data_IF_261670287695
#
_entry.id   IF_261670287695
#
_cell.length_a   1.000
_cell.length_b   1.000
_cell.length_c   1.000
_cell.angle_alpha   90.00
_cell.angle_beta   90.00
_cell.angle_gamma   90.00
#
_symmetry.space_group_name_H-M   'P 1'
#
loop_
_entity.id
_entity.type
_entity.pdbx_description
1 polymer ?
#
# COMPACT_ATOMS: atom_id res chain seq x y z
N UNK A 1 2.08 -8.93 22.99
CA UNK A 1 1.81 -8.45 21.43
C UNK A 1 2.97 -6.80 21.47
N UNK A 2 3.96 -6.98 20.59
CA UNK A 2 4.58 -5.59 20.61
C UNK A 2 2.85 -4.75 20.05
N UNK A 3 3.56 -3.43 20.67
CA UNK A 3 2.06 -2.83 20.26
C UNK A 3 2.82 -1.88 18.84
N UNK A 4 2.23 -1.75 18.24
CA UNK A 4 2.28 -1.10 16.34
C UNK A 4 2.94 0.34 16.95
N UNK A 5 4.06 0.64 15.66
CA UNK A 5 5.06 1.90 15.45
C UNK A 5 3.87 2.91 14.32
N UNK A 6 3.34 4.00 15.02
CA UNK A 6 2.48 4.62 14.25
C UNK A 6 3.32 5.49 13.42
N UNK A 7 3.21 5.44 12.01
CA UNK A 7 3.30 6.37 11.19
C UNK A 7 2.58 7.32 10.75
N UNK A 8 3.43 8.26 9.67
CA UNK A 8 2.76 9.23 8.63
C UNK A 8 3.27 8.87 7.45
N UNK A 9 2.23 7.94 6.74
CA UNK A 9 2.62 7.63 5.07
C UNK A 9 1.83 8.03 4.13
N UNK A 10 2.37 7.97 2.86
CA UNK A 10 1.59 8.11 1.28
C UNK A 10 2.21 6.99 0.31
N UNK A 11 0.73 6.31 -0.20
CA UNK A 11 0.27 5.22 -0.87
C UNK A 11 0.00 5.55 -2.06
N UNK A 12 0.80 5.21 -2.92
CA UNK A 12 0.16 5.55 -4.42
C UNK A 12 0.18 4.49 -5.33
N UNK A 13 -0.86 3.80 -5.58
CA UNK A 13 -1.34 2.69 -6.68
C UNK A 13 -0.77 3.18 -7.68
N UNK A 14 -0.01 2.46 -8.74
CA UNK A 14 0.24 3.14 -9.79
C UNK A 14 -0.16 2.15 -10.90
N UNK A 15 -0.37 2.80 -12.42
CA UNK A 15 -0.75 1.74 -13.24
C UNK A 15 0.41 2.52 -14.04
N UNK A 16 1.05 1.62 -15.13
CA UNK A 16 2.45 1.53 -16.11
C UNK A 16 1.42 2.42 -17.12
N UNK A 17 2.42 3.08 -17.94
CA UNK A 17 2.03 3.26 -19.41
C UNK A 17 1.21 2.54 -20.39
N UNK A 18 0.58 1.99 -20.42
CA UNK A 18 -0.25 0.74 -21.67
C UNK A 18 0.88 0.93 -23.07
N UNK A 19 1.65 1.95 -23.73
CA UNK A 19 1.71 2.07 -24.95
C UNK A 19 3.37 1.94 -24.41
N UNK A 20 4.36 1.33 -23.34
CA UNK A 20 5.46 0.68 -23.13
C UNK A 20 5.35 -1.07 -22.61
N UNK A 21 6.48 -1.55 -23.36
CA UNK A 21 6.46 -2.89 -22.99
C UNK A 21 6.51 -3.13 -21.16
N UNK A 22 6.05 -3.50 -20.44
CA UNK A 22 5.80 -3.76 -19.21
C UNK A 22 7.24 -3.60 -18.81
N UNK A 23 7.86 -4.78 -18.98
CA UNK A 23 9.33 -4.34 -18.17
C UNK A 23 10.56 -3.39 -18.78
N UNK A 24 10.42 -2.97 -19.76
CA UNK A 24 10.75 -1.45 -19.80
C UNK A 24 10.05 -0.32 -18.85
N UNK A 25 8.77 -0.39 -18.60
CA UNK A 25 8.31 0.65 -17.75
C UNK A 25 8.52 0.30 -16.37
N UNK A 26 8.81 -0.79 -15.71
CA UNK A 26 8.86 -1.68 -14.68
C UNK A 26 10.30 -1.07 -14.48
N UNK A 27 11.60 -1.10 -15.63
CA UNK A 27 13.15 -0.73 -15.09
C UNK A 27 13.08 0.60 -15.31
N UNK A 28 12.43 1.02 -15.86
CA UNK A 28 12.06 2.76 -15.58
C UNK A 28 12.12 3.21 -14.48
N UNK A 29 10.72 2.69 -13.42
CA UNK A 29 10.68 2.93 -12.39
C UNK A 29 11.28 2.52 -11.37
N UNK A 30 12.18 1.66 -11.81
CA UNK A 30 12.89 1.32 -10.62
C UNK A 30 14.41 1.82 -10.28
N UNK A 31 14.90 2.38 -12.08
CA UNK A 31 15.78 2.63 -12.15
C UNK A 31 15.86 4.37 -12.35
N UNK A 32 15.42 5.48 -13.29
CA UNK A 32 15.67 6.62 -13.36
C UNK A 32 14.91 7.21 -12.32
N UNK A 33 13.42 6.71 -12.21
CA UNK A 33 12.30 7.07 -11.52
C UNK A 33 12.38 7.28 -10.13
N UNK A 34 13.11 5.58 -9.54
CA UNK A 34 13.71 5.75 -8.37
C UNK A 34 15.08 6.49 -7.58
N UNK A 35 15.58 6.80 -9.14
CA UNK A 35 16.92 7.92 -8.22
C UNK A 35 16.27 9.03 -8.52
N UNK A 36 15.04 9.80 -8.87
CA UNK A 36 14.78 10.91 -8.93
C UNK A 36 13.80 10.89 -7.45
N UNK A 37 13.51 10.05 -6.84
CA UNK A 37 12.79 9.92 -5.77
C UNK A 37 13.31 10.07 -5.03
N UNK A 38 14.61 8.82 -4.88
CA UNK A 38 15.48 8.86 -3.84
C UNK A 38 16.15 9.96 -3.28
N UNK A 39 15.90 11.34 -3.89
CA UNK A 39 16.59 12.68 -3.66
C UNK A 39 15.52 13.32 -2.87
N UNK A 40 14.60 13.25 -2.99
CA UNK A 40 13.65 13.76 -2.03
C UNK A 40 13.88 13.79 -0.44
N UNK A 41 13.76 14.72 0.29
CA UNK A 41 14.04 15.10 1.29
C UNK A 41 12.87 14.59 2.58
N UNK A 42 13.54 14.08 3.77
CA UNK A 42 12.45 14.45 5.14
C UNK A 42 11.49 13.02 4.47
N UNK A 43 12.01 11.45 3.62
CA UNK A 43 11.37 10.44 3.42
C UNK A 43 12.18 9.55 4.38
N UNK A 44 11.89 8.61 5.44
CA UNK A 44 12.65 7.62 6.25
C UNK A 44 12.65 6.55 5.27
N UNK A 45 11.52 5.78 4.72
CA UNK A 45 11.20 5.30 4.05
C UNK A 45 10.71 5.51 2.31
N UNK A 46 11.49 4.84 1.19
CA UNK A 46 10.54 4.81 -0.05
C UNK A 46 10.95 3.13 -0.55
N UNK A 47 9.16 2.65 -0.74
CA UNK A 47 9.82 1.02 -1.18
C UNK A 47 8.53 1.52 -2.86
N UNK A 48 9.24 0.64 -3.64
CA UNK A 48 8.01 0.58 -5.02
C UNK A 48 8.02 -1.16 -4.84
N UNK A 49 6.64 -1.22 -4.73
CA UNK A 49 6.14 -2.75 -4.80
C UNK A 49 5.32 -3.26 -6.48
N UNK A 50 6.03 -3.72 -7.11
CA UNK A 50 5.67 -4.21 -8.16
C UNK A 50 4.54 -5.38 -8.21
N UNK A 51 3.62 -5.38 -8.87
CA UNK A 51 2.67 -6.47 -8.65
C UNK A 51 2.41 -6.89 -9.46
N UNK A 52 2.03 -8.60 -9.45
CA UNK A 52 1.84 -9.80 -10.28
C UNK A 52 0.78 -9.38 -10.97
N UNK A 53 0.98 -9.25 -12.72
CA UNK A 53 0.24 -9.45 -13.34
C UNK A 53 -0.93 -10.84 -13.32
N UNK A 54 -0.54 -11.31 -13.37
CA UNK A 54 -1.60 -12.97 -13.10
C UNK A 54 -1.81 -13.51 -11.46
N UNK A 55 -0.93 -12.83 -10.07
CA UNK A 55 -1.77 -13.68 -9.04
C UNK A 55 -2.34 -12.66 -8.35
N UNK A 56 -3.28 -12.40 -8.13
CA UNK A 56 -4.31 -11.25 -7.89
C UNK A 56 -5.54 -11.44 -7.19
N UNK A 57 -6.11 -11.06 -6.77
CA UNK A 57 -7.45 -11.26 -6.41
C UNK A 57 -8.11 -12.58 -5.07
N UNK A 58 -6.84 -13.07 -4.46
CA UNK A 58 -7.56 -13.94 -3.93
C UNK A 58 -7.41 -14.32 -2.58
N UNK A 59 -7.78 -12.90 -1.63
CA UNK A 59 -8.10 -12.78 -0.25
C UNK A 59 -9.56 -13.37 -0.31
N UNK A 60 -9.32 -14.10 0.97
CA UNK A 60 -10.71 -14.99 1.27
C UNK A 60 -11.94 -14.29 0.80
N UNK A 61 -13.15 -14.95 0.50
CA UNK A 61 -14.27 -13.61 -0.30
C UNK A 61 -15.18 -14.20 1.36
N UNK A 62 -16.41 -13.22 1.34
CA UNK A 62 -17.53 -13.25 2.21
C UNK A 62 -18.56 -12.91 1.52
N UNK A 63 -19.51 -13.07 1.73
CA UNK A 63 -20.83 -12.62 0.57
C UNK A 63 -20.84 -11.23 0.85
N UNK A 64 -21.00 -10.60 -0.10
CA UNK A 64 -21.16 -9.47 -0.64
C UNK A 64 -19.79 -8.42 -0.05
N UNK A 65 -18.95 -9.23 -0.57
CA UNK A 65 -17.11 -8.46 -0.73
C UNK A 65 -16.78 -9.05 -2.00
N UNK A 66 -16.57 -8.09 -2.75
CA UNK A 66 -15.49 -8.24 -3.96
C UNK A 66 -14.18 -8.41 -3.79
N UNK A 67 -13.52 -9.56 -4.69
CA UNK A 67 -12.26 -10.00 -4.44
C UNK A 67 -11.63 -9.82 -5.92
N UNK A 68 -12.57 -9.97 -6.92
CA UNK A 68 -12.21 -10.04 -7.92
C UNK A 68 -12.09 -8.52 -8.67
N UNK A 69 -10.71 -8.40 -9.48
CA UNK A 69 -10.29 -6.94 -9.90
C UNK A 69 -10.66 -7.04 -11.47
N UNK A 70 -11.15 -5.44 -11.75
CA UNK A 70 -11.67 -5.69 -12.98
C UNK A 70 -10.44 -5.32 -13.90
N UNK A 71 -9.97 -6.06 -14.56
CA UNK A 71 -9.06 -5.44 -16.04
C UNK A 71 -8.51 -4.01 -16.15
N UNK A 72 -9.54 -3.34 -16.50
CA UNK A 72 -9.71 -2.00 -16.48
C UNK A 72 -9.53 -1.29 -14.92
N UNK A 73 -9.17 -1.71 -14.25
CA UNK A 73 -8.61 -1.23 -12.82
C UNK A 73 -7.73 -1.54 -11.96
N UNK A 74 -7.45 -2.91 -12.50
CA UNK A 74 -5.83 -3.37 -11.97
C UNK A 74 -4.60 -2.91 -12.06
N UNK A 75 -4.51 -2.28 -10.76
CA UNK A 75 -2.94 -1.84 -10.75
C UNK A 75 -1.39 -2.29 -10.83
N UNK A 76 -0.42 -1.74 -11.40
CA UNK A 76 0.91 -2.32 -11.66
C UNK A 76 1.62 -2.48 -10.94
N UNK A 77 1.37 -1.76 -9.13
CA UNK A 77 2.12 -1.74 -7.97
C UNK A 77 1.62 -0.84 -7.00
N UNK A 78 1.98 -0.39 -6.28
CA UNK A 78 2.27 0.62 -5.23
C UNK A 78 3.81 1.57 -4.89
N UNK A 79 3.73 2.54 -4.73
CA UNK A 79 5.06 3.25 -4.21
C UNK A 79 4.30 3.50 -2.86
N UNK A 80 5.37 2.85 -1.97
CA UNK A 80 5.09 3.16 -0.44
C UNK A 80 6.45 3.81 0.19
N UNK A 81 5.50 5.00 0.49
CA UNK A 81 6.46 6.43 1.57
C UNK A 81 6.25 6.38 3.10
N UNK A 82 7.30 6.06 3.68
CA UNK A 82 6.78 6.68 5.27
C UNK A 82 7.55 7.85 5.32
N UNK A 83 6.85 8.73 6.16
CA UNK A 83 7.94 10.02 6.33
C UNK A 83 8.72 10.08 7.48
N UNK A 84 9.77 10.74 8.05
CA UNK A 84 10.43 10.78 9.40
C UNK A 84 9.43 11.46 10.48
N UNK A 85 8.59 12.25 9.80
CA UNK A 85 7.50 13.21 10.43
C UNK A 85 6.60 13.78 9.95
N UNK A 86 5.37 14.21 10.36
CA UNK A 86 4.40 14.61 9.97
C UNK A 86 4.78 16.01 9.46
N UNK A 87 5.88 16.89 9.84
CA UNK A 87 5.75 18.13 9.63
C UNK A 87 6.80 17.95 7.97
N UNK A 88 7.61 16.71 7.99
CA UNK A 88 8.28 16.36 6.83
C UNK A 88 7.33 15.62 5.44
N UNK A 89 6.24 15.33 6.35
CA UNK A 89 5.14 14.84 4.55
C UNK A 89 4.56 16.29 4.52
N UNK A 90 4.02 16.97 5.24
CA UNK A 90 3.33 18.74 5.16
C UNK A 90 4.42 19.07 4.07
N UNK A 91 5.67 19.61 4.21
CA UNK A 91 6.67 19.67 3.28
C UNK A 91 6.86 19.20 2.07
N UNK A 92 6.40 18.17 1.90
CA UNK A 92 6.98 17.37 0.49
C UNK A 92 6.34 18.46 -0.69
N UNK A 93 5.21 18.98 -0.81
CA UNK A 93 4.76 19.09 -2.30
C UNK A 93 5.72 19.65 -2.95
N UNK A 94 6.71 21.08 -1.90
CA UNK A 94 7.79 21.97 -2.09
C UNK A 94 8.56 21.41 -3.07
N UNK A 95 9.29 19.91 -3.04
CA UNK A 95 10.37 19.62 -3.33
C UNK A 95 9.83 18.69 -4.39
N UNK A 96 8.68 17.98 -5.24
CA UNK A 96 7.82 17.08 -5.57
C UNK A 96 8.19 17.32 -7.19
N UNK A 97 8.97 18.74 -7.44
CA UNK A 97 8.70 19.27 -9.05
C UNK A 97 9.31 18.31 -10.02
N UNK A 98 10.56 17.57 -9.56
CA UNK A 98 11.41 16.34 -10.85
C UNK A 98 10.21 15.52 -11.00
N UNK A 99 9.83 15.04 -9.66
CA UNK A 99 8.84 13.97 -9.87
C UNK A 99 7.36 14.05 -10.72
N UNK A 100 7.04 15.29 -10.30
CA UNK A 100 5.72 15.77 -11.07
C UNK A 100 5.92 15.97 -12.70
N UNK A 101 6.83 16.05 -13.37
CA UNK A 101 8.11 15.98 -14.34
C UNK A 101 8.10 14.97 -14.93
N UNK A 102 8.67 13.90 -14.47
CA UNK A 102 9.03 12.51 -14.58
C UNK A 102 7.79 11.22 -15.03
N UNK A 103 6.73 11.37 -13.82
CA UNK A 103 5.68 10.36 -13.70
C UNK A 103 5.02 10.28 -15.00
N UNK A 104 4.63 11.19 -16.19
CA UNK A 104 4.31 10.68 -17.06
C UNK A 104 5.01 9.87 -18.05
N UNK A 105 6.81 9.66 -17.54
CA UNK A 105 7.31 8.71 -18.93
C UNK A 105 7.05 7.49 -18.20
N UNK A 106 6.06 6.77 -17.06
CA UNK A 106 6.62 5.80 -16.74
C UNK A 106 5.42 5.12 -16.17
N UNK A 107 4.22 5.98 -15.57
CA UNK A 107 2.57 5.95 -15.47
C UNK A 107 1.25 6.76 -16.32
N UNK A 108 0.76 5.89 -16.54
CA UNK A 108 -0.63 6.64 -17.48
C UNK A 108 -1.76 6.87 -16.30
N UNK A 109 -1.64 6.03 -15.00
CA UNK A 109 -2.21 6.71 -13.58
C UNK A 109 -1.45 6.05 -12.74
N UNK A 110 -1.73 7.78 -11.59
CA UNK A 110 -0.87 7.55 -10.21
C UNK A 110 -2.11 7.83 -8.99
N UNK A 111 -2.26 6.90 -7.84
CA UNK A 111 -3.43 7.64 -6.92
C UNK A 111 -2.52 8.12 -5.81
N UNK A 112 -2.38 9.49 -5.85
CA UNK A 112 -1.60 9.61 -4.15
C UNK A 112 -2.65 9.50 -3.22
N UNK A 113 -2.40 8.62 -2.30
CA UNK A 113 -2.83 8.43 -0.96
C UNK A 113 -2.11 8.42 0.48
N UNK A 114 -2.57 9.96 0.87
CA UNK A 114 -1.93 10.80 1.78
C UNK A 114 -2.35 9.56 3.52
N UNK A 115 -1.79 9.22 4.77
CA UNK A 115 -2.52 8.49 5.44
C UNK A 115 -2.27 10.29 6.60
N UNK A 116 -3.16 10.44 7.39
CA UNK A 116 -3.29 11.34 8.70
C UNK A 116 -1.85 11.08 9.03
N UNK A 117 -1.82 11.82 10.65
CA UNK A 117 -0.97 11.24 11.81
C UNK A 117 -1.60 9.99 12.42
N UNK A 118 -0.42 8.59 12.57
CA UNK A 118 -0.26 7.77 12.86
C UNK A 118 -1.69 6.89 12.19
N UNK A 119 -1.86 7.11 10.88
CA UNK A 119 -2.73 6.45 9.91
C UNK A 119 -1.77 5.73 9.35
N UNK A 120 -0.63 5.87 9.51
CA UNK A 120 -0.06 4.04 9.35
C UNK A 120 0.34 3.23 10.41
N UNK A 121 0.58 2.06 10.49
CA UNK A 121 1.01 1.62 11.28
C UNK A 121 1.74 0.25 11.20
N UNK A 122 3.02 -0.14 11.86
CA UNK A 122 3.85 -1.02 11.56
C UNK A 122 3.94 -2.01 12.54
N UNK A 123 3.88 -3.23 12.25
CA UNK A 123 3.50 -3.90 13.83
C UNK A 123 4.68 -5.21 14.12
N UNK A 124 5.49 -5.29 12.97
CA UNK A 124 6.23 -5.86 12.85
C UNK A 124 7.79 -5.07 12.64
N UNK A 125 9.01 -6.33 13.05
CA UNK A 125 10.20 -5.67 12.52
C UNK A 125 10.55 -6.21 11.09
N UNK A 126 10.17 -7.21 10.74
CA UNK A 126 10.20 -7.98 9.64
C UNK A 126 10.12 -6.84 8.04
N UNK A 127 11.01 -5.88 8.40
CA UNK A 127 10.17 -4.99 6.90
C UNK A 127 11.48 -4.92 6.49
N UNK A 128 12.28 -6.00 6.45
CA UNK A 128 13.93 -6.34 5.85
C UNK A 128 13.15 -6.94 4.58
N UNK A 129 14.29 -6.90 3.53
CA UNK A 129 14.16 -7.70 1.98
C UNK A 129 14.24 -8.73 2.21
N UNK A 130 14.75 -9.67 3.05
CA UNK A 130 14.98 -10.81 3.39
C UNK A 130 13.48 -11.66 3.24
N UNK A 131 12.30 -10.89 3.96
CA UNK A 131 10.84 -11.55 3.75
C UNK A 131 10.97 -12.14 2.47
N UNK A 132 10.19 -13.69 2.08
CA UNK A 132 10.34 -13.87 1.45
C UNK A 132 9.06 -13.80 -0.23
N UNK A 133 8.05 -13.61 0.70
CA UNK A 133 6.55 -13.02 -0.12
C UNK A 133 6.41 -12.00 0.50
N UNK A 134 5.25 -11.12 -0.16
CA UNK A 134 4.54 -10.11 0.27
C UNK A 134 3.12 -10.03 -0.81
N UNK A 135 1.91 -9.54 0.38
CA UNK A 135 1.07 -9.21 -0.33
C UNK A 135 0.28 -7.93 -0.20
N UNK A 136 0.15 -7.17 -1.14
CA UNK A 136 -0.40 -6.22 -1.11
C UNK A 136 -2.20 -6.29 -0.62
N UNK A 137 -2.81 -5.70 0.55
CA UNK A 137 -4.55 -5.86 0.36
C UNK A 137 -4.62 -4.00 -0.05
N UNK A 138 -5.53 -3.98 -1.10
CA UNK A 138 -6.18 -2.40 -1.52
C UNK A 138 -7.24 -2.49 -0.89
N UNK A 139 -8.08 -1.95 -0.06
CA UNK A 139 -9.42 -2.04 1.12
C UNK A 139 -10.33 -1.13 0.46
N UNK A 140 -11.86 -1.57 -0.18
CA UNK A 140 -12.54 -0.47 0.12
C UNK A 140 -13.87 -0.50 0.86
N UNK A 141 -14.32 0.78 1.48
CA UNK A 141 -14.81 0.80 2.46
C UNK A 141 -16.62 0.77 2.13
N UNK A 142 -17.10 0.11 2.82
CA UNK A 142 -18.84 0.13 2.24
C UNK A 142 -19.66 1.77 2.62
N UNK A 143 -20.02 2.02 1.73
CA UNK A 143 -20.88 3.29 1.64
C UNK A 143 -21.90 2.87 3.04
N UNK A 144 -21.91 3.87 4.12
CA UNK A 144 -22.66 4.10 4.83
C UNK A 144 -21.75 4.03 6.04
N UNK A 145 -20.36 3.32 6.16
CA UNK A 145 -19.20 3.12 7.33
C UNK A 145 -18.72 4.57 7.46
N UNK A 146 -18.89 5.07 8.57
CA UNK A 146 -18.11 6.20 9.11
C UNK A 146 -16.26 5.66 8.78
N UNK A 147 -15.91 6.35 8.87
CA UNK A 147 -14.41 6.73 8.58
C UNK A 147 -13.77 6.09 10.15
N UNK A 148 -14.04 6.29 11.18
CA UNK A 148 -13.91 6.07 12.50
C UNK A 148 -13.85 4.42 12.47
N UNK A 149 -15.12 3.89 12.69
CA UNK A 149 -15.39 2.44 12.39
C UNK A 149 -14.37 1.76 11.60
N UNK A 150 -14.00 2.43 10.24
CA UNK A 150 -13.19 1.40 9.08
C UNK A 150 -12.16 1.62 9.89
N UNK A 151 -11.45 2.60 10.34
CA UNK A 151 -10.05 3.24 10.86
C UNK A 151 -10.10 1.73 12.01
N UNK A 152 -10.85 1.91 12.67
CA UNK A 152 -10.90 0.65 13.81
C UNK A 152 -10.55 -0.71 13.57
N UNK A 153 -11.35 -0.94 12.37
CA UNK A 153 -11.57 -2.34 11.74
C UNK A 153 -10.28 -2.46 11.27
N UNK A 154 -9.96 -1.71 10.30
CA UNK A 154 -8.11 -2.11 9.17
C UNK A 154 -7.35 -2.26 10.95
N UNK A 155 -7.37 -1.22 11.77
CA UNK A 155 -6.15 -0.96 12.56
C UNK A 155 -6.19 -2.03 14.00
N UNK A 156 -7.40 -2.52 14.26
CA UNK A 156 -8.15 -2.81 15.73
C UNK A 156 -8.08 -3.91 15.52
N UNK A 157 -9.04 -4.63 14.36
CA UNK A 157 -9.35 -5.71 13.94
C UNK A 157 -7.93 -6.60 13.34
N UNK A 158 -8.09 -6.14 11.96
CA UNK A 158 -6.87 -6.88 10.64
C UNK A 158 -5.75 -6.32 11.41
N UNK A 159 -5.05 -5.78 11.66
CA UNK A 159 -3.74 -5.41 12.39
C UNK A 159 -3.39 -7.10 13.48
N UNK A 160 -4.46 -6.67 15.20
CA UNK A 160 -3.83 -7.92 15.48
C UNK A 160 -3.60 -8.82 15.52
N UNK A 161 -4.96 -9.31 14.59
CA UNK A 161 -5.96 -10.61 13.84
C UNK A 161 -4.34 -11.37 13.06
N UNK A 162 -3.76 -10.49 12.14
CA UNK A 162 -2.84 -10.91 11.55
C UNK A 162 -1.05 -11.14 12.14
N UNK A 163 -1.41 -9.50 13.01
CA UNK A 163 -0.09 -10.57 13.86
C UNK A 163 -0.17 -11.78 14.85
N UNK A 164 -1.21 -11.82 15.56
CA UNK A 164 -1.13 -13.23 16.05
C UNK A 164 -0.97 -14.09 14.83
N UNK A 165 -1.41 -14.35 13.84
CA UNK A 165 -1.29 -15.37 12.61
C UNK A 165 0.04 -15.84 12.29
N UNK A 166 0.81 -14.88 12.77
CA UNK A 166 2.71 -15.22 12.50
C UNK A 166 2.68 -14.57 11.83
N UNK A 167 2.26 -13.32 10.80
CA UNK A 167 2.60 -12.58 9.87
C UNK A 167 4.32 -11.99 10.46
N UNK A 168 5.33 -12.30 8.99
CA UNK A 168 6.31 -11.23 9.14
C UNK A 168 6.38 -9.99 8.79
N UNK A 169 6.11 -9.64 7.66
CA UNK A 169 6.26 -8.11 7.75
C UNK A 169 4.65 -7.75 7.81
N UNK A 170 4.57 -6.56 8.68
CA UNK A 170 2.87 -6.68 8.90
C UNK A 170 3.16 -4.53 8.85
N UNK A 171 1.93 -3.84 8.18
CA UNK A 171 1.96 -2.79 8.05
C UNK A 171 0.25 -2.80 7.45
N UNK A 172 -0.12 -1.63 8.46
CA UNK A 172 -1.93 -1.29 8.03
C UNK A 172 -1.67 0.38 7.44
N UNK A 173 -2.40 0.79 6.59
CA UNK A 173 -2.81 2.29 6.24
C UNK A 173 -4.06 2.81 5.98
N UNK A 174 -4.72 3.43 6.63
CA UNK A 174 -5.52 4.23 6.62
C UNK A 174 -5.78 6.19 6.23
N UNK A 175 -6.22 5.79 4.78
CA UNK A 175 -6.07 6.96 3.73
C UNK A 175 -7.11 8.50 4.61
N UNK A 176 -6.27 9.73 3.85
CA UNK A 176 -7.59 10.77 4.23
C UNK A 176 -8.63 10.64 3.19
N UNK A 177 -9.41 11.61 3.09
CA UNK A 177 -10.49 11.85 1.76
C UNK A 177 -9.54 12.22 0.88
N UNK A 178 -9.71 11.59 -0.43
CA UNK A 178 -9.64 11.91 -1.81
C UNK A 178 -9.84 13.45 -2.41
N UNK A 179 -8.82 14.06 -2.97
CA UNK A 179 -8.82 15.17 -3.16
C UNK A 179 -8.16 14.86 -4.28
N UNK A 180 -8.61 15.85 -5.50
CA UNK A 180 -7.71 16.31 -6.65
C UNK A 180 -6.48 17.11 -6.53
N UNK A 181 -6.42 17.31 -5.66
CA UNK A 181 -4.95 18.63 -5.43
C UNK A 181 -3.95 17.73 -5.02
N UNK A 182 -4.26 16.63 -4.79
CA UNK A 182 -3.06 15.62 -3.98
C UNK A 182 -2.10 15.09 -5.42
N UNK A 183 -0.47 15.51 -5.04
CA UNK A 183 -0.25 14.87 -6.39
C UNK A 183 -0.43 14.55 -7.81
N UNK A 184 -0.84 16.27 -8.00
CA UNK A 184 -1.21 16.16 -9.68
C UNK A 184 0.30 16.58 -10.65
N UNK A 185 0.43 15.27 -11.24
CA UNK A 185 1.46 15.38 -12.03
C UNK A 185 0.99 15.09 -13.56
N UNK A 186 1.70 16.23 -14.27
CA UNK A 186 1.52 16.59 -15.35
C UNK A 186 1.74 14.81 -16.51
N UNK A 187 -0.08 15.19 -17.35
CA UNK A 187 -0.19 13.68 -18.23
C UNK A 187 -0.16 12.73 -17.91
N UNK A 188 -0.63 12.49 -16.49
CA UNK A 188 -0.90 11.35 -15.77
C UNK A 188 -2.47 11.49 -15.38
N UNK A 189 -2.81 10.33 -15.75
CA UNK A 189 -4.39 10.20 -14.71
C UNK A 189 -4.07 10.07 -12.96
N UNK A 190 -5.03 11.44 -12.59
CA UNK A 190 -5.42 11.32 -10.88
C UNK A 190 -7.05 11.02 -10.98
N UNK A 191 -7.81 10.46 -11.88
CA UNK A 191 -9.08 10.14 -11.58
C UNK A 191 -9.47 9.36 -10.62
N UNK A 192 -10.19 8.99 -9.26
CA UNK A 192 -10.31 8.13 -8.68
C UNK A 192 -11.98 8.37 -8.08
N UNK A 193 -12.55 7.25 -8.96
CA UNK A 193 -14.58 7.17 -9.60
C UNK A 193 -14.36 6.70 -7.74
N UNK A 194 -15.88 7.23 -7.38
CA UNK A 194 -16.12 6.63 -6.10
C UNK A 194 -16.84 5.13 -6.05
N UNK A 195 -17.01 4.67 -6.70
CA UNK A 195 -17.44 3.46 -7.31
C UNK A 195 -15.90 2.34 -7.31
N UNK A 196 -14.63 2.90 -7.47
CA UNK A 196 -13.56 2.33 -7.67
C UNK A 196 -12.22 2.53 -6.37
N UNK A 197 -13.09 3.81 -5.57
CA UNK A 197 -12.01 4.46 -4.48
C UNK A 197 -11.43 3.07 -3.36
N UNK A 198 -10.36 3.40 -3.17
CA UNK A 198 -9.55 2.52 -1.89
C UNK A 198 -9.00 3.62 -1.04
N UNK A 199 -9.60 2.63 0.25
CA UNK A 199 -9.54 3.75 1.54
C UNK A 199 -8.15 3.14 2.58
N UNK A 200 -8.13 1.97 2.48
CA UNK A 200 -6.50 1.64 3.00
C UNK A 200 -6.25 0.36 2.31
N UNK A 201 -5.02 0.33 2.78
CA UNK A 201 -4.00 -0.66 2.02
C UNK A 201 -3.43 -1.42 3.56
N UNK A 202 -3.32 -2.86 3.09
CA UNK A 202 -2.92 -3.46 4.68
C UNK A 202 -1.02 -4.17 3.51
N UNK A 203 0.24 -4.21 3.80
CA UNK A 203 1.28 -5.30 3.49
C UNK A 203 1.19 -6.15 4.37
N UNK A 204 1.10 -7.57 3.83
CA UNK A 204 1.05 -8.78 4.67
C UNK A 204 2.59 -9.36 4.12
N UNK A 205 3.84 -9.99 4.74
CA UNK A 205 4.84 -10.60 4.91
C UNK A 205 4.58 -12.07 5.10
N UNK A 206 4.90 -12.99 4.24
CA UNK A 206 5.32 -13.97 4.82
C UNK A 206 6.76 -15.28 3.88
N UNK A 207 7.26 -16.16 3.96
CA UNK A 207 8.43 -17.15 4.17
C UNK A 207 8.62 -16.84 2.57
N UNK A 208 7.09 -17.41 1.83
CA UNK A 208 6.21 -17.81 0.89
C UNK A 208 4.91 -17.56 0.32
N UNK A 209 4.86 -17.59 -1.31
CA UNK A 209 3.42 -17.38 -1.36
C UNK A 209 2.53 -18.74 -1.13
N UNK A 210 2.78 -20.08 -0.64
CA UNK A 210 2.66 -20.87 -0.02
C UNK A 210 2.60 -20.82 1.56
N UNK A 211 3.67 -20.21 2.08
CA UNK A 211 3.16 -19.34 3.70
C UNK A 211 1.70 -18.56 3.65
N UNK A 212 1.74 -17.90 2.49
CA UNK A 212 0.73 -17.05 3.02
C UNK A 212 -1.00 -17.84 2.62
N UNK A 213 -0.67 -18.73 1.28
CA UNK A 213 -1.89 -19.25 1.04
C UNK A 213 -2.26 -20.39 2.58
N UNK A 214 -1.31 -20.80 3.33
CA UNK A 214 -2.08 -21.26 4.75
C UNK A 214 -2.05 -20.53 5.99
N UNK A 215 -1.39 -19.04 5.52
CA UNK A 215 -1.87 -17.81 6.88
C UNK A 215 -3.25 -17.76 6.64
N UNK A 216 -3.82 -17.70 5.15
CA UNK A 216 -5.36 -17.21 4.90
C UNK A 216 -6.02 -18.38 5.22
N UNK A 217 -5.95 -19.12 5.62
CA UNK A 217 -6.77 -20.31 6.27
C UNK A 217 -6.80 -19.91 7.49
N UNK A 218 -5.74 -19.13 8.24
CA UNK A 218 -6.09 -19.62 9.58
C UNK A 218 -7.22 -18.97 10.49
N UNK A 219 -7.66 -19.46 11.50
CA UNK A 219 -9.05 -18.98 12.56
C UNK A 219 -8.84 -17.49 12.72
N UNK A 220 -7.48 -16.76 12.59
CA UNK A 220 -7.43 -14.85 12.63
C UNK A 220 -7.87 -14.54 11.68
N UNK A 221 -7.54 -15.37 10.31
CA UNK A 221 -7.98 -14.66 9.06
C UNK A 221 -9.68 -14.96 9.25
N UNK A 222 -9.82 -16.23 9.65
CA UNK A 222 -11.36 -16.65 9.11
C UNK A 222 -12.54 -15.22 10.13
N UNK A 223 -11.68 -14.86 11.07
CA UNK A 223 -12.75 -14.49 11.79
C UNK A 223 -12.51 -12.51 11.51
N UNK A 224 -11.13 -12.10 10.80
CA UNK A 224 -11.66 -10.92 9.88
C UNK A 224 -12.59 -10.62 8.52
N UNK A 225 -12.13 -12.01 8.04
CA UNK A 225 -13.65 -12.56 6.73
C UNK A 225 -14.92 -12.85 7.13
N UNK A 226 -15.15 -12.91 8.41
CA UNK A 226 -16.56 -12.87 8.90
C UNK A 226 -16.89 -11.75 9.28
N UNK A 227 -16.59 -10.63 9.58
CA UNK A 227 -16.72 -9.37 9.39
C UNK A 227 -16.44 -8.42 8.61
N UNK A 228 -15.82 -8.62 8.03
CA UNK A 228 -15.50 -7.69 6.56
C UNK A 228 -16.59 -7.03 5.66
N UNK A 229 -17.75 -7.96 6.22
CA UNK A 229 -18.62 -7.81 4.80
C UNK A 229 -19.77 -6.74 5.96
N UNK A 230 -19.41 -6.19 7.17
CA UNK A 230 -20.16 -5.54 7.46
C UNK A 230 -19.33 -3.61 7.38
N UNK A 231 -17.96 -3.89 7.03
CA UNK A 231 -17.31 -3.07 6.96
C UNK A 231 -16.68 -2.28 5.35
N UNK A 232 -16.78 -3.63 4.75
CA UNK A 232 -15.93 -3.77 3.33
C UNK A 232 -16.99 -3.77 2.31
N UNK A 233 -16.70 -3.68 1.21
CA UNK A 233 -17.60 -3.38 -0.50
C UNK A 233 -16.43 -4.75 -1.03
N UNK A 234 -15.57 -4.08 -0.91
CA UNK A 234 -13.92 -5.31 -1.39
C UNK A 234 -13.04 -5.12 -1.04
N UNK A 235 -12.12 -6.09 -1.16
CA UNK A 235 -10.57 -6.31 -0.47
C UNK A 235 -10.00 -6.59 -1.87
N UNK A 236 -9.01 -6.41 -2.73
CA UNK A 236 -8.50 -6.53 -3.64
C UNK A 236 -6.85 -7.14 -3.20
N UNK A 237 -6.55 -8.65 -3.31
CA UNK A 237 -5.05 -9.06 -2.53
C UNK A 237 -4.48 -8.79 -4.21
N UNK A 238 -3.03 -8.83 -3.82
CA UNK A 238 -2.29 -8.54 -5.04
C UNK A 238 -0.77 -9.00 -4.39
N UNK A 239 -0.20 -10.14 -5.17
CA UNK A 239 1.29 -10.55 -5.09
C UNK A 239 2.15 -9.71 -5.79
N UNK A 240 3.34 -9.59 -4.56
CA UNK A 240 4.27 -8.50 -5.00
C UNK A 240 5.62 -9.43 -5.73
N UNK A 241 5.76 -9.23 -6.99
CA UNK A 241 6.66 -10.06 -7.73
C UNK A 241 8.21 -9.28 -7.28
N UNK A 242 8.46 -8.03 -7.03
CA UNK A 242 9.51 -7.34 -6.64
C UNK A 242 9.09 -6.31 -5.43
N UNK A 243 10.34 -6.00 -5.25
CA UNK A 243 10.36 -5.28 -3.91
C UNK A 243 11.57 -4.01 -4.39
N UNK A 244 11.20 -2.86 -4.65
CA UNK A 244 12.95 -2.22 -4.70
C UNK A 244 12.87 -1.07 -3.72
N UNK A 245 13.49 -1.43 -2.65
CA UNK A 245 14.24 -0.71 -1.60
C UNK A 245 14.54 0.67 -2.20
N UNK A 246 14.39 1.81 -1.96
CA UNK A 246 15.22 3.29 -3.38
C UNK A 246 15.68 3.88 -1.87
N UNK A 247 14.77 4.24 -0.86
CA UNK A 247 15.44 4.69 0.80
C UNK A 247 14.97 3.56 1.55
N UNK A 248 15.92 3.60 2.41
CA UNK A 248 15.93 3.02 3.99
C UNK A 248 16.98 3.83 4.95
N UNK A 249 15.77 4.81 5.82
CA UNK A 249 16.75 5.01 7.05
C UNK A 249 16.46 4.30 8.39
N UNK A 250 17.47 3.22 8.22
CA UNK A 250 16.96 2.01 9.59
C UNK A 250 16.70 2.64 10.43
N UNK A 251 15.81 2.57 11.49
CA UNK A 251 15.05 2.72 12.80
C UNK A 251 16.36 2.80 13.96
N UNK A 252 16.76 4.27 14.09
CA UNK A 252 17.78 4.54 14.77
C UNK A 252 17.45 3.07 16.00
N UNK A 253 18.80 2.60 16.28
CA UNK A 253 18.89 1.94 17.30
C UNK A 253 19.18 2.58 18.39
N UNK A 254 18.14 2.10 19.27
CA UNK A 254 17.56 2.46 20.79
C UNK A 254 18.67 1.89 21.49
N UNK A 255 20.05 2.70 21.22
CA UNK A 255 20.92 2.67 22.49
C UNK A 255 20.52 2.55 23.78
N UNK A 256 20.70 1.79 24.47
CA UNK A 256 21.22 0.96 25.84
C UNK A 256 20.31 2.22 26.46
#
# INVERSE_FOLDING_TARGET
MSRPVKTTSFLSPVWLRADLPRETALQYWAGPHAQIAGRLPNMAEYVQRHFSPTDHGYWPTSPTVGTVIPPSWRCDGVAEVRFGSTAGALGMPMHMREVYLDEQNVFERVLGQATGPGGGRWWTDGHDDAVGHRTVLLLRRRRGVGGRTFRRFVHDRIGPALQEAGVQDLRTYTFLPWTPYVHPTLGVCHDNPTFRRYHASVVIGADSRAAMDDLLKSEQVAGIVAEQRTVLTAVHAYTVERSVPVIRVGAARSSA
#
